data_IF_706687689017
#
_entry.id   IF_706687689017
#
_cell.length_a   1.000
_cell.length_b   1.000
_cell.length_c   1.000
_cell.angle_alpha   90.00
_cell.angle_beta   90.00
_cell.angle_gamma   90.00
#
_symmetry.space_group_name_H-M   'P 1'
#
loop_
_entity.id
_entity.type
_entity.pdbx_description
1 polymer ?
#
# COMPACT_ATOMS: atom_id res chain seq x y z
N UNK A 1 -51.23 31.03 49.51
CA UNK A 1 -50.16 31.68 48.61
C UNK A 1 -49.00 31.83 48.26
N UNK A 2 -48.41 30.84 49.69
CA UNK A 2 -46.87 30.18 49.63
C UNK A 2 -46.98 28.82 49.00
N UNK A 3 -47.72 28.18 48.67
CA UNK A 3 -47.87 27.05 47.66
C UNK A 3 -47.85 27.02 46.39
N UNK A 4 -48.95 28.25 45.90
CA UNK A 4 -48.50 28.72 44.67
C UNK A 4 -47.03 29.48 44.43
N UNK A 5 -46.30 30.20 45.36
CA UNK A 5 -44.97 30.49 45.09
C UNK A 5 -43.97 29.38 45.04
N UNK A 6 -44.23 28.53 45.93
CA UNK A 6 -43.27 27.58 45.82
C UNK A 6 -43.30 26.51 44.65
N UNK A 7 -44.94 26.67 44.04
CA UNK A 7 -44.91 25.46 42.92
C UNK A 7 -44.54 26.29 41.19
N UNK A 8 -43.74 27.18 41.41
CA UNK A 8 -43.54 28.04 40.59
C UNK A 8 -42.13 28.50 40.78
N UNK A 9 -41.05 28.15 41.79
CA UNK A 9 -40.23 27.68 41.88
C UNK A 9 -39.73 26.68 41.58
N UNK A 10 -40.12 25.37 41.92
CA UNK A 10 -39.77 24.16 41.41
C UNK A 10 -39.68 24.17 40.06
N UNK A 11 -41.12 24.67 39.38
CA UNK A 11 -41.63 24.78 38.36
C UNK A 11 -40.02 25.22 37.33
N UNK A 12 -39.24 26.60 37.46
CA UNK A 12 -38.21 27.17 37.32
C UNK A 12 -36.87 26.46 37.28
N UNK A 13 -37.11 25.86 38.63
CA UNK A 13 -35.99 25.35 38.79
C UNK A 13 -35.39 23.58 37.98
N UNK A 14 -36.92 23.39 37.64
CA UNK A 14 -36.86 22.06 37.01
C UNK A 14 -36.78 22.46 35.28
N UNK A 15 -36.87 23.63 35.01
CA UNK A 15 -36.87 24.20 33.99
C UNK A 15 -35.46 24.86 33.23
N UNK A 16 -35.01 25.08 33.93
CA UNK A 16 -33.32 25.63 34.60
C UNK A 16 -32.12 23.92 33.93
N UNK A 17 -32.59 23.04 35.21
CA UNK A 17 -31.61 21.66 34.67
C UNK A 17 -32.15 21.46 33.41
N UNK A 18 -33.49 21.37 32.76
CA UNK A 18 -33.90 20.60 31.44
C UNK A 18 -32.91 21.39 30.62
N UNK A 19 -32.59 22.74 30.57
CA UNK A 19 -31.50 23.48 29.41
C UNK A 19 -30.90 23.32 29.77
N UNK A 20 -30.16 23.21 30.98
CA UNK A 20 -28.40 22.56 30.70
C UNK A 20 -28.19 21.37 30.19
N UNK A 21 -29.42 20.54 30.75
CA UNK A 21 -28.84 18.65 30.09
C UNK A 21 -29.17 18.75 28.58
N UNK A 22 -30.17 19.83 27.64
CA UNK A 22 -30.16 20.08 26.69
C UNK A 22 -28.80 20.45 25.96
N UNK A 23 -28.08 21.47 26.68
CA UNK A 23 -26.82 22.12 26.09
C UNK A 23 -25.99 21.48 26.06
N UNK A 24 -25.52 20.68 27.14
CA UNK A 24 -24.34 19.71 27.45
C UNK A 24 -24.50 18.51 26.41
N UNK A 25 -26.19 18.09 26.18
CA UNK A 25 -26.14 17.04 25.32
C UNK A 25 -25.58 17.56 23.89
N UNK A 26 -26.53 18.38 23.37
CA UNK A 26 -25.83 19.43 22.52
C UNK A 26 -24.11 19.35 21.92
N UNK A 27 -23.61 19.58 23.17
CA UNK A 27 -22.26 19.82 22.54
C UNK A 27 -21.67 18.53 22.53
N UNK A 28 -21.94 17.44 23.31
CA UNK A 28 -21.63 16.13 23.35
C UNK A 28 -22.06 15.87 21.85
N UNK A 29 -22.89 15.96 21.06
CA UNK A 29 -23.34 15.46 19.91
C UNK A 29 -22.44 16.48 18.62
N UNK A 30 -22.03 18.07 18.84
CA UNK A 30 -21.19 18.34 18.27
C UNK A 30 -19.96 17.97 18.15
N UNK A 31 -19.34 17.45 18.86
CA UNK A 31 -18.06 16.82 19.62
C UNK A 31 -18.02 15.08 19.10
N UNK A 32 -19.02 14.79 18.90
CA UNK A 32 -19.33 13.17 18.95
C UNK A 32 -18.89 13.48 16.97
N UNK A 33 -19.64 14.45 16.66
CA UNK A 33 -19.58 14.53 14.72
C UNK A 33 -18.37 14.86 14.04
N UNK A 34 -17.91 15.93 15.40
CA UNK A 34 -16.34 16.29 15.26
C UNK A 34 -15.33 14.42 15.07
N UNK A 35 -15.61 14.27 15.72
CA UNK A 35 -14.31 13.09 16.18
C UNK A 35 -14.81 12.24 15.00
N UNK A 36 -16.48 11.92 14.36
CA UNK A 36 -16.57 10.61 13.36
C UNK A 36 -15.19 11.53 12.44
N UNK A 37 -16.11 12.68 11.57
CA UNK A 37 -15.18 13.74 10.36
C UNK A 37 -13.73 13.16 10.84
N UNK A 38 -13.11 13.32 11.99
CA UNK A 38 -11.82 12.83 11.94
C UNK A 38 -11.54 11.44 11.74
N UNK A 39 -12.19 10.64 12.57
CA UNK A 39 -12.00 9.18 12.17
C UNK A 39 -11.95 8.82 10.53
N UNK A 40 -13.13 9.81 9.72
CA UNK A 40 -13.08 9.29 8.51
C UNK A 40 -11.58 9.47 7.46
N UNK A 41 -11.35 10.88 8.01
CA UNK A 41 -9.75 11.25 7.52
C UNK A 41 -8.90 10.36 8.07
N UNK A 42 -8.84 10.30 9.08
CA UNK A 42 -7.96 9.31 9.54
C UNK A 42 -7.89 7.68 8.96
N UNK A 43 -8.98 7.02 8.25
CA UNK A 43 -9.43 6.00 7.84
C UNK A 43 -8.87 6.41 6.02
N UNK A 44 -9.21 7.18 5.64
CA UNK A 44 -9.12 7.48 4.39
C UNK A 44 -7.02 7.35 4.22
N UNK A 45 -6.51 7.95 5.07
CA UNK A 45 -5.52 8.66 5.14
C UNK A 45 -4.26 6.85 5.08
N UNK A 46 -4.96 5.97 6.24
CA UNK A 46 -4.74 4.96 6.55
C UNK A 46 -5.14 3.89 5.20
N UNK A 47 -5.95 3.94 4.52
CA UNK A 47 -6.47 3.20 3.47
C UNK A 47 -5.39 3.81 2.56
N UNK A 48 -5.12 4.69 1.86
CA UNK A 48 -3.75 5.41 1.14
C UNK A 48 -2.77 5.14 1.60
N UNK A 49 -2.21 4.34 2.99
CA UNK A 49 -0.75 4.17 3.23
C UNK A 49 -0.72 2.87 3.16
N UNK A 50 -1.74 1.79 3.32
CA UNK A 50 -1.68 0.33 3.33
C UNK A 50 -1.64 -0.33 1.75
N UNK A 51 -2.32 1.08 0.55
CA UNK A 51 -2.27 1.09 -0.86
C UNK A 51 -0.94 1.37 -1.38
N UNK A 52 -0.17 2.32 -0.51
CA UNK A 52 1.81 2.70 -1.21
C UNK A 52 2.23 1.70 -0.82
N UNK A 53 1.73 1.10 0.72
CA UNK A 53 2.55 -0.07 1.37
C UNK A 53 2.69 -1.41 0.20
N UNK A 54 1.37 -1.65 -0.07
CA UNK A 54 1.37 -2.63 -1.28
C UNK A 54 2.19 -2.72 -2.51
N UNK A 55 2.00 -1.26 -2.86
CA UNK A 55 3.08 -0.65 -4.06
C UNK A 55 4.50 -1.01 -4.64
N UNK A 56 4.62 -0.21 -2.79
CA UNK A 56 6.16 -0.55 -2.57
C UNK A 56 6.57 -1.86 -2.17
N UNK A 57 5.89 -2.82 -1.77
CA UNK A 57 6.00 -4.50 -1.88
C UNK A 57 6.11 -4.84 -3.25
N UNK A 58 5.48 -4.78 -3.73
CA UNK A 58 5.49 -5.19 -5.65
C UNK A 58 6.69 -4.59 -6.26
N UNK A 59 7.49 -3.72 -5.97
CA UNK A 59 8.63 -2.70 -6.38
C UNK A 59 9.61 -3.66 -5.55
N UNK A 60 9.70 -3.88 -4.63
CA UNK A 60 10.55 -4.88 -3.49
C UNK A 60 11.00 -5.87 -4.72
N UNK A 61 9.51 -6.68 -4.90
CA UNK A 61 9.83 -8.24 -5.54
C UNK A 61 10.30 -7.83 -6.87
N UNK A 62 10.37 -7.08 -7.58
CA UNK A 62 10.35 -7.06 -8.73
C UNK A 62 12.24 -6.33 -8.90
N UNK A 63 12.79 -5.97 -7.63
CA UNK A 63 14.23 -5.59 -7.72
C UNK A 63 14.90 -6.69 -7.22
N UNK A 64 13.89 -7.70 -6.02
CA UNK A 64 14.31 -9.14 -5.90
C UNK A 64 14.89 -10.20 -6.99
N UNK A 65 14.09 -10.02 -7.62
CA UNK A 65 13.97 -11.01 -9.16
C UNK A 65 14.62 -10.44 -10.12
N UNK A 66 14.96 -8.59 -9.96
CA UNK A 66 16.13 -8.63 -11.16
C UNK A 66 17.49 -8.89 -10.40
N UNK A 67 17.93 -8.81 -9.42
CA UNK A 67 19.06 -9.49 -8.46
C UNK A 67 19.42 -10.80 -8.81
N UNK A 68 18.26 -11.30 -8.45
CA UNK A 68 18.28 -13.05 -9.10
C UNK A 68 18.66 -13.06 -10.48
N UNK A 69 18.29 -12.80 -11.20
CA UNK A 69 18.39 -12.45 -12.78
C UNK A 69 20.37 -12.12 -13.28
N UNK A 70 20.58 -11.05 -12.36
CA UNK A 70 21.78 -10.55 -12.44
C UNK A 70 22.80 -11.62 -11.64
N UNK A 71 22.71 -12.07 -10.63
CA UNK A 71 23.21 -13.52 -10.29
C UNK A 71 23.29 -14.40 -11.13
N UNK A 72 22.78 -14.71 -11.90
CA UNK A 72 22.70 -15.94 -12.23
C UNK A 72 23.47 -15.51 -13.64
N UNK A 73 23.04 -14.22 -14.57
CA UNK A 73 23.64 -14.35 -15.49
C UNK A 73 25.73 -13.62 -15.09
N UNK A 74 25.63 -13.06 -13.96
CA UNK A 74 27.27 -13.09 -13.54
C UNK A 74 27.95 -14.26 -13.36
N UNK A 75 27.19 -15.53 -13.39
CA UNK A 75 27.68 -16.59 -13.13
C UNK A 75 28.02 -17.48 -13.89
N UNK A 76 27.25 -16.97 -15.47
CA UNK A 76 27.23 -17.10 -16.76
C UNK A 76 28.28 -16.68 -16.92
N UNK A 77 28.62 -15.40 -17.28
CA UNK A 77 29.58 -14.63 -17.37
C UNK A 77 30.87 -14.91 -16.92
N UNK A 78 31.00 -15.43 -15.84
CA UNK A 78 32.17 -16.38 -15.13
C UNK A 78 32.40 -17.54 -16.06
N UNK A 79 31.77 -18.41 -16.24
CA UNK A 79 31.94 -19.27 -17.09
C UNK A 79 32.68 -18.83 -18.69
N UNK A 80 31.88 -17.86 -18.93
CA UNK A 80 32.52 -17.33 -20.17
C UNK A 80 34.32 -16.70 -20.38
N UNK A 81 34.12 -16.23 -19.24
CA UNK A 81 35.50 -15.68 -18.78
C UNK A 81 36.42 -16.43 -18.40
N UNK A 82 36.26 -17.72 -17.70
CA UNK A 82 37.33 -19.23 -17.78
C UNK A 82 37.84 -19.48 -19.15
N UNK A 83 36.45 -20.07 -19.84
CA UNK A 83 36.28 -20.11 -21.57
C UNK A 83 37.83 -19.59 -21.74
N UNK A 84 37.55 -18.16 -21.93
CA UNK A 84 38.54 -17.13 -23.00
C UNK A 84 39.53 -17.20 -22.29
N UNK A 85 39.81 -17.48 -20.75
CA UNK A 85 40.93 -17.37 -20.28
C UNK A 85 41.58 -18.89 -20.44
N UNK A 86 41.40 -19.74 -20.63
CA UNK A 86 41.46 -21.08 -21.68
C UNK A 86 42.25 -20.75 -22.73
N UNK A 87 41.01 -20.13 -23.82
CA UNK A 87 41.71 -19.97 -24.85
C UNK A 87 42.99 -19.07 -25.16
N UNK A 88 42.72 -18.05 -24.02
CA UNK A 88 44.72 -17.43 -24.40
C UNK A 88 45.85 -18.30 -24.43
N UNK A 89 45.54 -19.38 -23.67
CA UNK A 89 46.52 -20.43 -23.65
C UNK A 89 47.02 -21.40 -24.35
N UNK A 90 46.17 -21.73 -25.11
CA UNK A 90 45.87 -22.24 -27.03
C UNK A 90 46.18 -21.86 -27.84
N UNK A 91 46.03 -20.36 -28.18
CA UNK A 91 45.69 -19.53 -29.08
C UNK A 91 47.59 -19.35 -28.71
N UNK A 92 48.52 -19.89 -30.25
CA UNK A 92 49.82 -19.60 -30.37
C UNK A 92 49.63 -18.57 -30.50
N UNK A 93 50.46 -17.78 -30.18
CA UNK A 93 50.84 -16.12 -30.00
C UNK A 93 51.92 -15.88 -31.32
N UNK A 94 50.75 -16.16 -32.41
CA UNK A 94 50.78 -15.91 -33.53
C UNK A 94 51.25 -13.99 -33.44
N UNK A 95 52.39 -13.55 -33.47
CA UNK A 95 52.82 -12.33 -33.56
C UNK A 95 52.23 -12.10 -35.32
N UNK A 96 51.13 -11.40 -34.96
CA UNK A 96 50.48 -10.89 -36.31
C UNK A 96 51.12 -9.41 -36.43
N UNK A 97 51.93 -8.99 -36.86
CA UNK A 97 52.51 -7.80 -37.66
C UNK A 97 52.33 -7.30 -38.34
N UNK A 98 50.86 -6.74 -37.67
CA UNK A 98 50.12 -5.96 -38.74
C UNK A 98 50.71 -4.59 -38.80
N UNK A 99 51.12 -4.31 -40.73
CA UNK A 99 51.92 -3.25 -40.68
C UNK A 99 50.85 -2.01 -40.38
N UNK A 100 51.46 -1.35 -39.40
CA UNK A 100 51.15 -0.10 -38.92
C UNK A 100 50.63 1.09 -40.01
N UNK A 101 51.26 1.21 -41.23
CA UNK A 101 50.47 1.58 -42.48
C UNK A 101 49.53 1.86 -42.72
N UNK A 102 48.32 0.98 -42.56
CA UNK A 102 47.00 1.22 -42.52
C UNK A 102 46.05 2.05 -42.05
N UNK A 103 46.67 2.41 -40.36
CA UNK A 103 45.12 2.66 -39.72
C UNK A 103 45.89 4.75 -39.72
N UNK A 104 46.44 5.22 -40.79
CA UNK A 104 46.30 6.64 -40.93
C UNK A 104 45.58 6.83 -42.32
N UNK A 105 44.27 6.93 -42.57
CA UNK A 105 43.32 7.99 -43.06
C UNK A 105 42.00 7.95 -42.46
N UNK A 106 41.68 9.47 -42.14
CA UNK A 106 40.47 10.28 -42.42
C UNK A 106 39.32 9.86 -40.51
N UNK A 107 39.28 10.46 -39.76
CA UNK A 107 38.45 11.63 -39.42
C UNK A 107 38.14 11.97 -40.75
N UNK A 108 36.70 11.67 -40.84
CA UNK A 108 35.66 12.36 -41.98
C UNK A 108 34.35 11.98 -41.59
N UNK A 109 33.42 12.76 -41.24
CA UNK A 109 31.88 13.14 -41.28
C UNK A 109 31.24 11.77 -40.95
N UNK A 110 30.20 11.91 -39.65
CA UNK A 110 29.02 11.55 -39.43
C UNK A 110 28.22 10.51 -40.71
N UNK A 111 28.13 9.32 -41.34
CA UNK A 111 27.15 9.35 -42.47
C UNK A 111 25.41 9.21 -41.75
N UNK A 112 24.69 9.46 -42.52
CA UNK A 112 23.24 9.31 -42.01
C UNK A 112 23.02 8.33 -41.50
N UNK A 113 21.69 7.94 -40.90
CA UNK A 113 20.77 6.79 -40.09
C UNK A 113 20.98 5.62 -41.70
N UNK A 114 20.86 4.52 -40.90
CA UNK A 114 20.65 2.81 -41.40
C UNK A 114 19.69 2.73 -41.31
N UNK A 115 19.23 2.00 -42.21
CA UNK A 115 17.50 1.35 -42.12
C UNK A 115 17.73 0.49 -41.51
N UNK A 116 16.21 0.24 -40.49
CA UNK A 116 16.59 -0.99 -39.17
C UNK A 116 16.38 -2.19 -40.00
N UNK A 117 16.51 -3.14 -39.55
CA UNK A 117 16.75 -4.50 -40.44
C UNK A 117 15.52 -5.20 -39.81
N UNK A 118 14.64 -5.31 -40.71
CA UNK A 118 12.83 -6.48 -40.28
C UNK A 118 13.79 -7.51 -40.26
N UNK A 119 14.28 -8.15 -39.63
CA UNK A 119 14.21 -9.91 -39.46
C UNK A 119 14.40 -10.24 -38.23
N UNK A 120 13.44 -11.57 -37.52
CA UNK A 120 12.90 -12.12 -36.81
C UNK A 120 14.14 -12.26 -35.18
N UNK A 121 13.72 -11.43 -34.51
CA UNK A 121 14.09 -11.43 -33.69
C UNK A 121 13.79 -12.85 -32.81
N UNK A 122 15.11 -13.57 -33.07
CA UNK A 122 14.78 -14.74 -31.71
C UNK A 122 15.73 -14.40 -30.27
N UNK A 123 14.20 -14.83 -29.29
CA UNK A 123 14.07 -15.13 -28.30
C UNK A 123 15.05 -14.44 -27.44
N UNK A 124 14.93 -12.29 -27.62
CA UNK A 124 14.87 -11.74 -26.00
C UNK A 124 13.65 -12.57 -25.30
N UNK A 125 14.19 -13.32 -23.85
CA UNK A 125 12.57 -13.72 -22.78
C UNK A 125 11.88 -12.27 -22.86
N UNK A 126 10.76 -12.29 -23.15
CA UNK A 126 9.62 -11.68 -23.05
C UNK A 126 9.45 -11.32 -21.57
N UNK A 127 9.95 -10.00 -21.31
CA UNK A 127 9.32 -8.93 -20.64
C UNK A 127 7.92 -9.24 -19.85
N UNK A 128 7.28 -9.85 -18.82
CA UNK A 128 5.83 -10.59 -18.84
C UNK A 128 5.32 -8.33 -18.53
N UNK A 129 4.68 -8.28 -19.97
CA UNK A 129 3.93 -7.28 -19.70
C UNK A 129 2.59 -7.39 -18.41
N UNK A 130 3.09 -6.40 -17.60
CA UNK A 130 2.13 -5.58 -16.62
C UNK A 130 0.43 -6.15 -16.56
N UNK A 131 -0.03 -7.16 -16.86
CA UNK A 131 -1.20 -7.07 -17.09
C UNK A 131 -1.81 -8.86 -16.62
N UNK A 132 -1.25 -10.01 -16.52
CA UNK A 132 -1.45 -10.90 -16.50
C UNK A 132 -1.07 -11.70 -14.95
N UNK A 133 -0.11 -10.89 -13.89
CA UNK A 133 0.35 -11.39 -12.74
C UNK A 133 -0.29 -10.49 -11.26
N UNK A 134 -1.74 -10.12 -12.25
CA UNK A 134 -2.60 -9.39 -10.93
C UNK A 134 -3.50 -10.53 -9.95
N UNK A 135 -3.18 -11.54 -9.46
CA UNK A 135 -4.14 -12.51 -9.19
C UNK A 135 -3.61 -12.90 -7.96
N UNK A 136 -2.48 -12.73 -7.42
CA UNK A 136 -1.95 -13.77 -6.26
C UNK A 136 -1.80 -12.99 -4.70
N UNK A 137 -1.47 -11.53 -5.04
CA UNK A 137 -1.28 -10.60 -3.26
C UNK A 137 -2.81 -10.19 -3.44
N UNK A 138 -3.54 -10.10 -4.15
CA UNK A 138 -4.94 -8.71 -4.37
C UNK A 138 -6.15 -9.79 -3.03
N UNK A 139 -5.92 -10.74 -3.18
CA UNK A 139 -6.89 -11.69 -2.28
C UNK A 139 -7.24 -11.25 -0.63
N UNK A 140 -5.96 -10.83 -0.51
CA UNK A 140 -6.06 -10.75 1.44
C UNK A 140 -6.51 -8.95 0.98
N UNK A 141 -5.88 -8.54 0.36
CA UNK A 141 -6.45 -6.87 0.02
C UNK A 141 -7.77 -6.37 -0.44
N UNK A 142 -8.79 -7.20 -1.12
CA UNK A 142 -9.82 -7.42 -2.10
C UNK A 142 -10.07 -7.91 -0.54
N UNK A 143 -10.48 -8.61 0.21
CA UNK A 143 -11.16 -9.31 1.33
C UNK A 143 -11.12 -8.46 2.60
N UNK A 144 -10.17 -7.50 2.44
CA UNK A 144 -10.15 -6.04 3.48
C UNK A 144 -11.17 -5.08 2.57
N UNK A 145 -10.30 -4.65 1.42
CA UNK A 145 -10.84 -3.26 0.77
C UNK A 145 -12.95 -3.64 0.62
N UNK A 146 -12.92 -5.16 0.25
CA UNK A 146 -14.30 -5.50 0.00
C UNK A 146 -15.40 -5.41 1.53
N UNK A 147 -14.10 -6.19 2.29
CA UNK A 147 -15.15 -5.60 3.71
C UNK A 147 -15.48 -4.21 4.69
N UNK A 148 -14.40 -3.67 4.04
CA UNK A 148 -14.27 -1.84 4.13
C UNK A 148 -15.03 -1.18 3.53
N UNK A 149 -15.20 -1.74 2.09
CA UNK A 149 -16.47 -1.11 1.36
C UNK A 149 -18.27 -1.61 1.40
N UNK A 150 -17.87 -2.59 2.18
CA UNK A 150 -19.35 -3.63 2.53
C UNK A 150 -19.50 -3.24 4.07
N UNK A 151 -19.17 -2.97 4.18
CA UNK A 151 -19.22 -2.48 6.03
C UNK A 151 -20.13 -1.78 6.00
N UNK A 152 -20.38 -0.27 4.76
CA UNK A 152 -21.53 0.26 4.62
C UNK A 152 -23.14 -0.59 4.39
N UNK A 153 -22.50 -1.54 4.53
CA UNK A 153 -23.63 -2.47 4.29
C UNK A 153 -24.31 -3.91 4.99
N UNK A 154 -23.31 -4.01 6.17
CA UNK A 154 -23.36 -5.16 7.03
C UNK A 154 -24.62 -4.94 8.12
N UNK A 155 -25.82 -5.51 7.18
CA UNK A 155 -26.68 -6.38 8.28
C UNK A 155 -27.36 -5.54 9.49
N UNK A 156 -28.02 -4.78 9.36
CA UNK A 156 -29.47 -4.33 10.17
C UNK A 156 -30.38 -4.94 9.45
N UNK A 157 -30.18 -5.76 9.22
CA UNK A 157 -31.46 -6.75 8.43
C UNK A 157 -32.01 -8.05 8.96
N UNK A 158 -32.32 -7.98 10.18
CA UNK A 158 -32.96 -8.84 10.07
C UNK A 158 -33.82 -9.21 11.65
N UNK A 159 -33.50 -7.62 12.47
CA UNK A 159 -34.37 -7.30 13.75
C UNK A 159 -35.00 -5.99 13.33
N UNK A 160 -34.89 -5.22 12.50
CA UNK A 160 -35.54 -3.68 12.17
C UNK A 160 -36.53 -3.59 11.91
N UNK A 161 -37.21 -4.97 11.25
CA UNK A 161 -38.13 -4.67 10.41
C UNK A 161 -39.53 -5.33 11.27
N UNK A 162 -39.25 -6.35 12.23
CA UNK A 162 -40.21 -6.30 13.38
C UNK A 162 -40.30 -4.87 14.16
N UNK A 163 -39.42 -4.59 14.54
CA UNK A 163 -39.24 -3.14 15.37
C UNK A 163 -39.80 -1.82 14.91
N UNK A 164 -39.91 -2.01 13.59
CA UNK A 164 -40.53 -0.55 12.85
C UNK A 164 -41.76 -0.64 12.92
N UNK A 165 -42.32 -2.18 12.61
CA UNK A 165 -43.75 -2.28 12.53
C UNK A 165 -44.64 -2.00 13.80
N UNK A 166 -44.01 -2.37 15.02
CA UNK A 166 -44.20 -1.98 16.44
C UNK A 166 -43.99 -0.66 16.72
N UNK A 167 -43.07 -0.10 16.14
CA UNK A 167 -43.27 1.21 16.18
C UNK A 167 -44.57 2.49 15.30
N UNK A 168 -44.60 2.03 14.36
CA UNK A 168 -46.08 2.40 13.67
C UNK A 168 -47.21 2.29 15.07
N UNK A 169 -47.57 1.85 15.54
CA UNK A 169 -48.37 1.35 16.37
C UNK A 169 -48.45 2.43 17.95
N UNK A 170 -47.20 2.69 18.29
CA UNK A 170 -46.78 3.51 19.41
C UNK A 170 -46.56 4.73 19.33
N UNK A 171 -46.98 5.27 17.77
CA UNK A 171 -46.60 7.11 17.65
C UNK A 171 -48.04 7.55 17.78
N UNK A 172 -48.91 6.77 19.26
CA UNK A 172 -49.91 7.62 19.78
C UNK A 172 -49.69 7.26 21.14
N UNK A 173 -49.53 8.69 21.65
CA UNK A 173 -48.75 8.50 22.78
C UNK A 173 -47.54 8.58 23.60
N UNK A 174 -46.64 9.72 23.58
CA UNK A 174 -45.01 9.95 23.99
C UNK A 174 -44.71 11.17 23.51
N UNK A 175 -45.05 12.21 24.23
CA UNK A 175 -44.35 13.41 23.55
C UNK A 175 -42.23 13.29 23.90
N UNK A 176 -42.03 12.32 22.52
CA UNK A 176 -40.15 12.18 22.90
C UNK A 176 -39.63 13.79 23.17
N UNK A 177 -38.83 13.37 24.66
CA UNK A 177 -38.10 15.00 24.67
C UNK A 177 -36.89 15.21 23.82
N UNK A 178 -37.25 16.70 23.26
CA UNK A 178 -35.76 17.23 22.95
C UNK A 178 -34.52 16.35 23.27
N UNK A 179 -34.60 15.99 24.87
CA UNK A 179 -33.33 15.50 25.33
C UNK A 179 -33.02 13.65 24.54
N UNK A 180 -34.53 13.15 24.79
CA UNK A 180 -34.13 11.80 24.77
C UNK A 180 -33.47 11.40 22.65
N UNK A 181 -34.03 12.18 21.98
CA UNK A 181 -33.53 12.46 20.46
C UNK A 181 -32.28 12.65 20.29
N UNK A 182 -31.75 13.44 20.71
CA UNK A 182 -30.31 13.56 21.54
C UNK A 182 -29.28 12.79 22.03
N UNK A 183 -29.80 12.59 22.61
CA UNK A 183 -29.28 11.22 23.41
C UNK A 183 -28.68 9.94 22.65
N UNK A 184 -29.83 9.68 22.46
CA UNK A 184 -29.96 8.21 20.58
C UNK A 184 -29.33 8.70 19.50
N UNK A 185 -28.94 9.52 19.01
CA UNK A 185 -28.15 10.58 18.00
C UNK A 185 -26.33 10.57 18.97
N UNK A 186 -26.62 11.02 19.83
CA UNK A 186 -24.77 11.03 21.04
C UNK A 186 -24.45 9.25 20.92
N UNK A 187 -25.22 8.62 21.09
CA UNK A 187 -25.01 7.06 21.23
C UNK A 187 -24.67 6.57 19.88
N UNK A 188 -25.67 6.79 19.10
CA UNK A 188 -25.29 6.43 17.61
C UNK A 188 -23.88 6.80 17.29
N UNK A 189 -23.78 7.62 17.24
CA UNK A 189 -22.41 8.05 16.98
C UNK A 189 -21.49 7.59 18.06
N UNK A 190 -21.40 7.32 19.43
CA UNK A 190 -20.61 6.92 19.96
C UNK A 190 -20.24 5.39 19.48
N UNK A 191 -21.80 4.33 19.21
CA UNK A 191 -20.95 3.38 18.35
C UNK A 191 -20.39 3.58 17.02
N UNK A 192 -20.61 3.87 16.24
CA UNK A 192 -19.43 4.47 14.77
C UNK A 192 -18.23 4.62 14.99
N UNK A 193 -17.92 5.72 16.18
CA UNK A 193 -16.85 5.89 16.38
C UNK A 193 -15.96 4.46 17.15
N UNK A 194 -16.84 3.98 18.05
CA UNK A 194 -16.32 2.78 18.27
C UNK A 194 -16.09 1.59 17.40
N UNK A 195 -16.40 1.75 16.23
CA UNK A 195 -16.12 0.46 15.18
C UNK A 195 -15.11 0.94 14.52
N UNK A 196 -14.98 2.74 14.01
CA UNK A 196 -13.90 3.17 13.23
C UNK A 196 -12.85 3.07 13.81
N UNK A 197 -12.96 3.23 15.35
CA UNK A 197 -11.03 2.74 15.78
C UNK A 197 -11.27 1.67 16.18
N UNK A 198 -11.84 0.43 16.27
CA UNK A 198 -11.66 -1.00 15.36
C UNK A 198 -11.30 -1.02 14.26
N UNK A 199 -11.23 -1.16 13.11
CA UNK A 199 -11.00 -0.36 11.87
C UNK A 199 -9.81 0.03 12.20
N UNK A 200 -9.67 1.01 12.31
CA UNK A 200 -8.10 1.78 12.57
C UNK A 200 -6.77 0.75 13.11
N UNK A 201 -7.30 0.48 14.38
CA UNK A 201 -6.37 -0.86 15.11
C UNK A 201 -6.33 -1.84 13.83
N UNK A 202 -7.51 -2.46 12.97
CA UNK A 202 -6.72 -3.47 12.44
C UNK A 202 -6.33 -2.91 11.09
N UNK A 203 -6.01 -2.08 10.64
CA UNK A 203 -5.49 -1.49 9.63
C UNK A 203 -4.25 -1.24 10.08
N UNK A 204 -4.00 -0.36 11.52
CA UNK A 204 -2.64 -0.22 12.13
C UNK A 204 -1.68 -1.26 12.78
N UNK A 205 -2.45 -2.79 12.32
CA UNK A 205 -1.46 -4.04 13.17
C UNK A 205 -1.11 -4.01 11.72
N UNK A 206 -2.10 -4.41 10.25
CA UNK A 206 -1.49 -4.58 8.92
C UNK A 206 -0.85 -3.95 8.46
N UNK A 207 -0.56 -2.99 8.85
CA UNK A 207 0.14 -1.94 8.15
C UNK A 207 1.95 -1.90 9.06
N UNK A 208 1.77 -2.49 10.53
CA UNK A 208 2.74 -2.72 11.30
C UNK A 208 3.53 -4.11 10.50
N UNK A 209 2.48 -4.79 10.24
CA UNK A 209 3.23 -6.38 9.67
C UNK A 209 3.48 -6.17 8.85
N UNK A 210 3.21 -5.75 7.69
CA UNK A 210 3.55 -4.71 5.99
C UNK A 210 4.74 -4.42 6.33
N UNK A 211 5.35 -3.66 7.25
CA UNK A 211 6.34 -2.83 7.23
C UNK A 211 7.26 -3.96 7.93
N UNK A 212 7.34 -4.45 8.83
CA UNK A 212 7.98 -5.83 9.18
C UNK A 212 8.58 -6.28 8.00
N UNK A 213 7.55 -7.03 7.52
CA UNK A 213 7.79 -7.84 6.06
C UNK A 213 8.82 -7.36 5.30
N UNK A 214 8.26 -6.26 4.77
CA UNK A 214 9.18 -5.46 3.75
C UNK A 214 10.45 -4.85 4.28
N UNK A 215 10.91 -4.83 5.62
CA UNK A 215 11.99 -4.31 5.92
C UNK A 215 12.90 -5.96 6.84
N UNK A 216 12.39 -7.10 6.59
CA UNK A 216 13.19 -8.43 6.42
C UNK A 216 13.24 -8.26 4.87
N UNK A 217 12.54 -8.32 3.89
CA UNK A 217 13.18 -8.25 2.79
C UNK A 217 14.01 -7.91 2.22
N UNK A 218 13.79 -6.14 2.44
CA UNK A 218 14.86 -5.33 2.07
C UNK A 218 16.38 -5.94 2.98
N UNK A 219 16.20 -6.02 3.60
CA UNK A 219 17.79 -6.94 4.46
C UNK A 219 18.07 -8.18 3.89
N UNK A 220 17.41 -8.86 2.93
CA UNK A 220 17.46 -9.62 2.66
C UNK A 220 18.19 -9.36 1.35
N UNK A 221 17.01 -8.42 0.74
CA UNK A 221 17.71 -7.94 -0.94
C UNK A 221 19.12 -6.99 -0.60
N UNK A 222 19.64 -6.32 0.50
CA UNK A 222 20.61 -5.56 0.51
C UNK A 222 22.07 -6.93 0.78
N UNK A 223 21.94 -8.24 0.91
CA UNK A 223 22.55 -9.35 1.47
C UNK A 223 23.22 -10.07 -0.29
N UNK A 224 22.05 -9.72 -0.85
CA UNK A 224 21.84 -10.26 -2.48
C UNK A 224 22.56 -9.29 -3.20
N UNK A 225 22.33 -7.80 -3.20
CA UNK A 225 22.96 -7.27 -3.88
C UNK A 225 24.36 -7.46 -3.71
N UNK A 226 24.93 -6.82 -2.50
CA UNK A 226 26.13 -7.68 -2.38
C UNK A 226 26.96 -8.54 -2.74
N UNK A 227 26.36 -9.40 -2.64
CA UNK A 227 26.75 -10.50 -3.19
C UNK A 227 26.82 -10.45 -4.78
N UNK A 228 25.50 -10.33 -5.41
CA UNK A 228 25.84 -9.95 -7.00
C UNK A 228 27.04 -9.01 -7.60
N UNK A 229 27.12 -7.72 -6.79
CA UNK A 229 28.22 -7.10 -6.90
C UNK A 229 29.48 -7.59 -6.75
N UNK A 230 29.73 -8.07 -5.69
CA UNK A 230 30.99 -8.81 -5.97
C UNK A 230 31.06 -9.96 -6.73
N UNK A 231 30.22 -10.15 -7.16
CA UNK A 231 29.99 -11.49 -8.55
C UNK A 231 30.64 -11.08 -10.01
N UNK A 232 29.76 -9.90 -9.98
CA UNK A 232 30.03 -8.68 -11.08
C UNK A 232 31.25 -8.20 -11.04
N UNK A 233 31.88 -7.52 -9.90
CA UNK A 233 33.22 -6.56 -9.57
C UNK A 233 34.07 -8.07 -10.10
N UNK A 234 34.45 -9.71 -9.45
CA UNK A 234 35.18 -10.79 -9.94
C UNK A 234 35.40 -11.09 -11.06
N UNK A 235 33.90 -11.23 -11.94
CA UNK A 235 33.71 -11.14 -13.96
C UNK A 235 34.52 -10.10 -13.91
N UNK A 236 34.56 -8.88 -13.98
CA UNK A 236 35.03 -7.48 -14.55
C UNK A 236 36.19 -7.54 -14.34
N UNK A 237 37.43 -7.87 -13.01
CA UNK A 237 38.25 -7.99 -12.67
C UNK A 237 39.19 -8.78 -13.85
N UNK A 238 38.35 -10.55 -13.86
CA UNK A 238 39.08 -11.69 -14.70
C UNK A 238 39.17 -11.25 -16.14
N UNK A 239 37.69 -10.56 -16.53
CA UNK A 239 37.52 -10.00 -18.09
C UNK A 239 38.97 -9.28 -18.51
N UNK A 240 39.36 -7.89 -17.44
CA UNK A 240 40.13 -7.40 -17.95
C UNK A 240 41.59 -7.65 -17.83
N UNK A 241 41.77 -8.88 -16.76
CA UNK A 241 43.33 -10.06 -16.60
C UNK A 241 43.07 -10.46 -17.94
N UNK A 242 41.99 -11.03 -19.06
CA UNK A 242 42.19 -11.71 -20.00
C UNK A 242 42.69 -10.69 -21.28
N UNK A 243 42.26 -9.83 -21.37
CA UNK A 243 42.92 -8.42 -22.16
C UNK A 243 43.54 -8.18 -22.25
N UNK A 244 44.43 -7.89 -20.67
CA UNK A 244 45.58 -7.18 -20.48
C UNK A 244 46.80 -8.32 -20.80
#
# INVERSE_FOLDING_TARGET
>A
MHDAENACEIAVQEAAIELESIRTLRWSLQSTERAISKLEDIHTNAAESLFTLAQQSEKIQIISDSIERIKESSTVAEVKVRQLQGLKGWMPRFHLKIPTRLLRKKRSKCPPELPCPDGPLQDIPHIPTECDMLHISNTKLMALSGALKSTGSFQASTTTTQQQQLRAQETFTTAVSDVDVIAQQVDGNLDRISSSLQMLRVASLAMGQEIDAQTERLSGLSIAVESADGKVARVHGKLSQAFS
#
